data_IF_412673458909
#
_entry.id   IF_412673458909
#
_cell.length_a   1.000
_cell.length_b   1.000
_cell.length_c   1.000
_cell.angle_alpha   90.00
_cell.angle_beta   90.00
_cell.angle_gamma   90.00
#
_symmetry.space_group_name_H-M   'P 1'
#
loop_
_entity.id
_entity.type
_entity.pdbx_description
1 polymer ?
#
# COMPACT_ATOMS: atom_id res chain seq x y z
N UNK A 1 20.80 2.47 4.63
CA UNK A 1 20.30 4.04 4.55
C UNK A 1 19.09 4.24 5.19
N UNK A 2 19.45 5.34 5.51
CA UNK A 2 18.16 6.13 6.18
C UNK A 2 16.65 6.91 4.93
N UNK A 3 15.99 6.50 4.88
CA UNK A 3 14.86 6.70 4.49
C UNK A 3 14.59 8.45 4.53
N UNK A 4 14.30 9.22 5.47
CA UNK A 4 14.36 10.56 6.05
C UNK A 4 15.23 10.83 7.47
N UNK A 5 15.75 12.07 7.74
CA UNK A 5 16.30 12.20 8.81
C UNK A 5 15.36 13.58 8.81
N UNK A 6 15.21 14.10 9.55
CA UNK A 6 14.20 15.42 9.53
C UNK A 6 14.38 15.74 11.02
N UNK A 7 14.40 17.37 11.48
CA UNK A 7 14.72 17.92 12.90
C UNK A 7 13.29 19.00 12.62
N UNK A 8 12.44 18.55 13.36
CA UNK A 8 11.01 18.97 14.04
C UNK A 8 11.97 20.42 15.08
N UNK A 9 11.31 21.64 14.45
CA UNK A 9 11.71 22.91 15.25
C UNK A 9 11.07 23.16 16.53
N UNK A 10 9.59 22.79 16.49
CA UNK A 10 8.70 23.02 17.65
C UNK A 10 9.27 22.08 18.75
N UNK A 11 9.48 21.31 18.26
CA UNK A 11 10.10 20.10 19.57
C UNK A 11 11.25 20.16 20.00
N UNK A 12 12.12 20.48 19.20
CA UNK A 12 14.03 21.06 19.45
C UNK A 12 14.26 19.31 19.05
N UNK A 13 13.58 18.29 18.00
CA UNK A 13 14.33 17.11 17.98
C UNK A 13 14.16 16.89 16.99
N UNK A 14 15.03 15.89 16.41
CA UNK A 14 15.63 15.01 15.48
C UNK A 14 14.81 13.26 15.36
N UNK A 15 14.58 13.12 14.27
CA UNK A 15 13.65 12.12 13.72
C UNK A 15 14.77 11.29 13.03
N UNK A 16 14.86 10.26 12.68
CA UNK A 16 14.49 9.08 11.48
C UNK A 16 13.19 8.36 11.31
N UNK A 17 13.06 8.94 10.54
CA UNK A 17 11.76 8.42 9.58
C UNK A 17 11.68 6.90 8.99
N UNK A 18 11.22 6.26 8.65
CA UNK A 18 11.38 4.89 7.81
C UNK A 18 9.81 5.34 7.07
N UNK A 19 9.92 5.15 5.88
CA UNK A 19 8.37 5.27 5.34
C UNK A 19 7.76 3.83 4.31
N UNK A 20 6.95 3.51 4.58
CA UNK A 20 6.88 2.32 3.61
C UNK A 20 5.07 2.93 2.63
N UNK A 21 5.82 2.93 1.72
CA UNK A 21 3.89 2.57 0.71
C UNK A 21 3.69 1.70 0.61
N UNK A 22 2.38 0.93 0.62
CA UNK A 22 1.86 -0.86 0.33
C UNK A 22 0.20 -0.24 -0.16
N UNK A 23 0.31 -1.20 -0.72
CA UNK A 23 -1.27 -1.62 -1.03
C UNK A 23 -1.77 -3.35 -0.18
N UNK A 24 -2.62 -3.45 -0.08
CA UNK A 24 -2.84 -5.18 0.52
C UNK A 24 -4.13 -4.77 0.29
N UNK A 25 -4.54 -6.66 -0.20
CA UNK A 25 -5.80 -7.13 -0.35
C UNK A 25 -6.26 -7.82 1.27
N UNK A 26 -7.36 -7.60 1.51
CA UNK A 26 -7.78 -8.65 2.73
C UNK A 26 -8.14 -10.14 1.71
N UNK A 27 -7.59 -10.82 2.43
CA UNK A 27 -7.97 -12.38 1.62
C UNK A 27 -9.44 -12.84 1.68
N UNK A 28 -10.21 -12.38 2.26
CA UNK A 28 -11.23 -12.77 2.67
C UNK A 28 -12.06 -11.43 3.54
N UNK A 29 -13.63 -11.72 3.67
CA UNK A 29 -14.25 -10.74 4.81
C UNK A 29 -13.88 -10.98 6.31
N UNK A 30 -14.35 -10.09 7.02
CA UNK A 30 -14.46 -10.65 8.19
C UNK A 30 -13.12 -9.84 9.50
N UNK A 31 -13.15 -10.36 10.23
CA UNK A 31 -11.69 -10.30 11.29
C UNK A 31 -10.87 -10.44 10.99
N UNK A 32 -9.08 -10.11 10.45
CA UNK A 32 -8.23 -11.03 9.92
C UNK A 32 -6.97 -10.64 10.50
N UNK A 33 -5.88 -11.52 10.74
CA UNK A 33 -5.04 -11.52 11.24
C UNK A 33 -3.73 -10.83 10.13
N UNK A 34 -3.01 -9.89 10.36
CA UNK A 34 -1.80 -8.96 9.71
C UNK A 34 -1.74 -9.92 7.98
N UNK A 35 -1.31 -11.63 8.67
CA UNK A 35 -0.96 -12.70 7.92
C UNK A 35 -1.94 -12.75 6.50
N UNK A 36 -3.18 -12.43 6.77
CA UNK A 36 -4.00 -12.47 5.50
C UNK A 36 -4.60 -11.52 4.80
N UNK A 37 -3.86 -10.16 4.91
CA UNK A 37 -3.25 -9.02 3.93
C UNK A 37 -2.50 -9.26 3.00
N UNK A 38 -2.61 -9.67 1.76
CA UNK A 38 -1.44 -9.58 0.64
C UNK A 38 -1.38 -8.54 0.11
N UNK A 39 -0.44 -8.51 -0.68
CA UNK A 39 0.51 -7.37 -1.60
C UNK A 39 -0.53 -8.17 -2.84
N UNK A 40 -0.79 -7.18 -4.18
CA UNK A 40 -1.23 -7.41 -5.04
C UNK A 40 -0.92 -8.71 -5.66
N UNK A 41 0.38 -8.58 -5.93
CA UNK A 41 0.64 -10.54 -6.49
C UNK A 41 0.90 -11.39 -5.66
N UNK A 42 0.38 -11.36 -4.26
CA UNK A 42 0.54 -12.08 -3.35
C UNK A 42 2.27 -12.76 -2.58
N UNK A 43 3.08 -11.75 -3.06
CA UNK A 43 4.58 -12.37 -2.92
C UNK A 43 4.71 -11.35 -1.54
N UNK A 44 4.28 -10.16 -1.46
CA UNK A 44 4.25 -9.29 0.09
C UNK A 44 2.93 -9.56 1.01
N UNK A 45 3.57 -9.40 2.68
CA UNK A 45 2.97 -9.68 3.44
C UNK A 45 2.83 -8.60 4.61
N UNK A 46 1.36 -8.07 5.04
CA UNK A 46 1.25 -6.87 5.60
C UNK A 46 2.28 -7.29 6.88
N UNK A 47 2.08 -8.58 7.57
CA UNK A 47 2.91 -8.69 9.10
C UNK A 47 4.39 -8.76 8.38
N UNK A 48 4.88 -9.42 7.66
CA UNK A 48 6.12 -9.73 7.22
C UNK A 48 6.88 -8.05 6.81
N UNK A 49 6.04 -7.30 6.21
CA UNK A 49 5.94 -5.76 6.15
C UNK A 49 6.43 -5.03 7.34
N UNK A 50 5.55 -5.22 8.40
CA UNK A 50 5.40 -4.69 9.98
C UNK A 50 6.55 -5.17 10.43
N UNK A 51 6.93 -6.55 10.53
CA UNK A 51 8.26 -7.12 11.19
C UNK A 51 9.50 -6.49 10.96
N UNK A 52 9.74 -6.50 9.40
CA UNK A 52 10.65 -5.77 8.47
C UNK A 52 11.34 -4.77 9.17
N UNK A 53 9.84 -3.77 9.31
CA UNK A 53 10.01 -2.19 9.62
C UNK A 53 10.32 -1.84 10.91
N UNK A 54 9.96 -3.20 11.67
CA UNK A 54 10.09 -2.86 13.68
C UNK A 54 11.34 -3.16 14.01
N UNK A 55 11.58 -4.63 13.42
CA UNK A 55 13.25 -5.35 13.84
C UNK A 55 14.96 -5.17 12.90
N UNK A 56 13.93 -4.51 11.88
CA UNK A 56 15.49 -4.13 10.93
C UNK A 56 15.75 -2.29 10.83
N UNK A 57 14.63 -1.85 10.33
CA UNK A 57 14.79 -0.70 9.90
C UNK A 57 14.59 1.03 11.12
N UNK A 58 13.61 0.31 11.85
CA UNK A 58 13.70 1.24 13.24
C UNK A 58 15.27 1.14 13.83
N UNK A 59 15.61 -0.14 14.01
CA UNK A 59 16.92 -0.37 14.80
C UNK A 59 17.95 0.38 13.71
N UNK A 60 17.62 0.61 12.64
CA UNK A 60 19.33 1.43 12.06
C UNK A 60 20.12 2.53 12.46
N UNK A 61 19.13 3.28 12.90
CA UNK A 61 20.19 4.61 13.58
C UNK A 61 20.65 3.94 14.94
N UNK A 62 20.16 2.88 15.41
CA UNK A 62 21.23 2.14 16.47
C UNK A 62 22.62 1.12 15.88
N UNK A 63 22.41 1.04 14.75
CA UNK A 63 23.62 0.01 14.28
C UNK A 63 24.75 1.16 14.78
N UNK A 64 26.18 0.60 15.06
CA UNK A 64 27.30 1.25 14.67
C UNK A 64 27.27 1.86 13.09
N UNK A 65 27.02 1.29 12.24
CA UNK A 65 27.13 2.06 10.69
C UNK A 65 26.39 3.28 10.89
N UNK A 66 24.97 2.85 11.87
CA UNK A 66 23.73 4.13 11.59
C UNK A 66 24.49 5.30 12.10
N UNK A 67 25.06 4.81 13.45
CA UNK A 67 25.74 6.18 14.31
C UNK A 67 26.58 6.71 13.68
N UNK A 68 27.33 6.19 12.75
CA UNK A 68 28.98 6.78 12.37
C UNK A 68 27.92 7.67 11.15
N UNK A 69 27.13 7.17 10.83
CA UNK A 69 26.48 8.05 9.48
C UNK A 69 25.61 9.21 10.04
N UNK A 70 25.10 9.05 11.54
CA UNK A 70 24.42 10.29 12.46
C UNK A 70 25.42 11.61 12.63
N UNK A 71 26.59 10.41 13.17
CA UNK A 71 27.93 11.65 13.30
C UNK A 71 28.04 12.58 12.51
N UNK A 72 28.67 11.94 11.01
CA UNK A 72 29.05 12.50 10.18
C UNK A 72 27.66 13.57 9.32
N UNK A 73 26.60 13.23 9.54
CA UNK A 73 25.78 14.66 9.27
C UNK A 73 25.44 16.02 9.94
N UNK A 74 25.96 15.13 11.72
CA UNK A 74 26.24 16.16 12.70
C UNK A 74 24.86 15.78 13.66
N UNK A 75 24.59 15.09 13.48
CA UNK A 75 23.35 14.67 14.47
C UNK A 75 23.99 13.87 15.66
N UNK A 76 23.53 13.80 16.80
CA UNK A 76 24.40 13.70 17.78
C UNK A 76 23.00 12.41 18.75
N UNK A 77 21.58 12.58 18.38
CA UNK A 77 20.78 11.71 18.95
C UNK A 77 19.45 12.21 17.84
N UNK A 78 18.84 10.88 17.71
CA UNK A 78 17.47 10.64 16.83
C UNK A 78 16.58 9.81 17.37
N UNK A 79 15.32 9.97 17.11
CA UNK A 79 14.47 9.11 17.64
C UNK A 79 14.04 8.73 16.41
N UNK A 80 13.49 7.09 16.55
CA UNK A 80 13.30 6.41 15.00
C UNK A 80 11.99 6.60 15.43
N UNK A 81 11.61 6.63 14.13
CA UNK A 81 9.94 6.73 13.66
C UNK A 81 9.04 5.95 12.47
N UNK A 82 8.20 5.21 12.56
CA UNK A 82 7.63 4.31 11.04
C UNK A 82 6.41 5.27 10.58
N UNK A 83 6.53 5.58 9.55
CA UNK A 83 5.37 5.83 8.95
C UNK A 83 4.97 4.82 7.68
N UNK A 84 3.65 3.77 8.14
CA UNK A 84 2.83 3.26 6.86
C UNK A 84 1.73 3.68 6.37
N UNK A 85 1.77 3.85 5.17
CA UNK A 85 0.92 4.75 4.56
C UNK A 85 0.51 3.61 3.31
N UNK A 86 -0.72 3.94 2.62
CA UNK A 86 -1.34 3.20 1.56
C UNK A 86 -2.54 3.34 1.01
N UNK A 87 -2.76 2.27 0.79
CA UNK A 87 -4.20 1.85 0.58
C UNK A 87 -4.46 0.23 1.01
N UNK A 88 -5.98 -0.16 1.78
CA UNK A 88 -6.10 -0.99 2.07
C UNK A 88 -7.55 -1.72 1.14
N UNK A 89 -7.81 -2.84 0.44
CA UNK A 89 -8.49 -3.07 -0.28
C UNK A 89 -9.50 -4.38 -0.14
N UNK A 90 -10.64 -4.45 -0.27
CA UNK A 90 -12.12 -5.41 0.55
C UNK A 90 -12.46 -6.21 -0.64
N UNK A 91 -12.69 -7.58 -0.48
CA UNK A 91 -13.02 -8.24 -1.31
C UNK A 91 -14.73 -8.03 -1.52
N UNK A 92 -14.79 -7.85 -2.97
CA UNK A 92 -16.11 -7.41 -3.79
C UNK A 92 -17.03 -6.49 -2.51
N UNK A 93 -16.70 -5.42 -1.99
CA UNK A 93 -17.29 -4.95 -1.40
C UNK A 93 -17.28 -4.61 0.22
N UNK A 94 -17.16 -6.04 0.63
CA UNK A 94 -17.07 -6.63 1.76
C UNK A 94 -15.92 -6.19 2.82
N UNK A 95 -16.42 -5.86 4.16
CA UNK A 95 -15.58 -5.57 4.86
C UNK A 95 -14.79 -6.23 5.84
N UNK A 96 -13.53 -5.81 5.82
CA UNK A 96 -12.51 -6.65 6.65
C UNK A 96 -11.83 -5.66 7.74
N UNK A 97 -11.20 -6.26 8.69
CA UNK A 97 -10.44 -5.67 9.48
C UNK A 97 -9.38 -6.51 10.63
N UNK A 98 -8.91 -5.74 11.22
CA UNK A 98 -7.20 -6.20 11.95
C UNK A 98 -7.26 -5.03 13.26
N UNK A 99 -7.33 -5.72 14.05
CA UNK A 99 -6.46 -4.88 15.36
C UNK A 99 -5.53 -4.33 15.18
N UNK A 100 -5.27 -3.23 14.94
CA UNK A 100 -3.86 -1.84 14.99
C UNK A 100 -3.84 -1.60 13.63
N UNK A 101 -4.60 -1.38 12.64
CA UNK A 101 -5.26 -0.47 11.70
C UNK A 101 -5.95 0.77 11.94
N UNK A 102 -5.13 1.55 11.09
CA UNK A 102 -5.76 2.88 11.58
C UNK A 102 -7.95 2.66 10.69
N UNK A 103 -8.86 3.00 11.83
CA UNK A 103 -10.11 2.71 11.14
C UNK A 103 -9.88 3.62 9.60
N UNK A 104 -9.52 4.74 9.76
CA UNK A 104 -9.77 6.14 8.41
C UNK A 104 -8.83 5.68 7.62
N UNK A 105 -7.98 4.82 7.28
CA UNK A 105 -7.29 4.78 6.34
C UNK A 105 -8.07 4.43 4.86
N UNK A 106 -7.57 4.70 3.88
CA UNK A 106 -7.86 4.63 2.62
C UNK A 106 -8.16 3.61 1.80
N UNK A 107 -9.27 2.68 1.29
CA UNK A 107 -9.95 1.48 0.96
C UNK A 107 -10.03 2.02 -0.34
N UNK A 108 -10.23 0.87 -0.98
CA UNK A 108 -10.78 0.60 -2.48
C UNK A 108 -11.22 -1.37 -2.11
N UNK A 109 -11.77 -1.85 -3.41
CA UNK A 109 -12.07 -3.53 -3.51
C UNK A 109 -11.54 -4.03 -4.40
N UNK A 110 -10.99 -4.92 -3.71
CA UNK A 110 -10.82 -5.90 -5.39
C UNK A 110 -11.80 -7.05 -5.73
N UNK A 111 -12.11 -7.19 -6.98
CA UNK A 111 -12.67 -8.74 -7.65
C UNK A 111 -11.69 -9.25 -8.45
N UNK A 112 -11.93 -10.56 -8.13
CA UNK A 112 -11.43 -12.08 -8.96
C UNK A 112 -11.96 -11.42 -10.69
N UNK A 113 -10.94 -11.84 -11.66
CA UNK A 113 -11.72 -11.28 -13.73
C UNK A 113 -12.78 -12.10 -13.83
N UNK A 114 -13.44 -13.02 -13.57
CA UNK A 114 -14.41 -13.50 -13.52
C UNK A 114 -15.71 -13.08 -13.14
N UNK A 115 -15.23 -12.50 -11.59
CA UNK A 115 -16.82 -11.94 -11.17
C UNK A 115 -16.82 -10.05 -11.57
N UNK A 116 -15.76 -9.54 -11.86
CA UNK A 116 -15.65 -8.10 -12.65
C UNK A 116 -16.21 -8.68 -13.87
N UNK A 117 -15.75 -9.08 -15.08
CA UNK A 117 -16.83 -9.55 -16.02
C UNK A 117 -18.17 -9.59 -16.17
N UNK A 118 -18.87 -10.29 -15.03
CA UNK A 118 -19.96 -10.25 -14.41
C UNK A 118 -20.83 -9.17 -14.17
N UNK A 119 -19.92 -8.20 -13.24
CA UNK A 119 -20.80 -6.66 -13.43
C UNK A 119 -21.48 -5.64 -14.64
N UNK A 120 -21.50 -6.73 -15.29
CA UNK A 120 -22.02 -6.03 -16.96
C UNK A 120 -21.25 -4.77 -17.10
N UNK A 121 -22.50 -3.58 -17.76
CA UNK A 121 -22.78 -2.36 -18.44
C UNK A 121 -21.20 -1.08 -17.29
N UNK A 122 -20.92 -1.62 -16.02
CA UNK A 122 -20.57 -0.77 -15.29
C UNK A 122 -18.85 -0.61 -15.42
N UNK A 123 -18.65 -2.00 -16.30
CA UNK A 123 -16.67 -2.09 -16.41
C UNK A 123 -15.86 -1.08 -17.23
N UNK A 124 -16.99 0.10 -18.36
CA UNK A 124 -16.80 0.85 -18.96
C UNK A 124 -16.47 1.82 -18.22
N UNK A 125 -16.95 2.14 -16.84
CA UNK A 125 -16.84 3.41 -16.33
C UNK A 125 -15.00 3.49 -15.55
N UNK A 126 -14.30 2.50 -15.90
CA UNK A 126 -13.02 2.01 -15.22
C UNK A 126 -12.00 2.63 -16.26
N UNK A 127 -11.15 2.98 -15.63
CA UNK A 127 -9.83 3.35 -16.70
C UNK A 127 -8.64 2.68 -15.70
N UNK A 128 -7.87 2.50 -16.63
CA UNK A 128 -6.13 1.58 -16.12
C UNK A 128 -5.99 2.24 -15.33
N UNK A 129 -5.07 2.29 -14.40
CA UNK A 129 -4.37 3.29 -13.45
C UNK A 129 -3.26 2.46 -13.70
N UNK A 130 -1.86 2.64 -14.14
CA UNK A 130 -0.67 1.97 -13.91
C UNK A 130 -0.14 2.44 -12.99
N UNK A 131 1.31 2.08 -12.69
CA UNK A 131 2.16 2.71 -11.71
C UNK A 131 2.88 3.49 -12.86
N UNK A 132 3.62 4.69 -12.20
CA UNK A 132 3.35 5.06 -10.44
C UNK A 132 2.16 5.58 -9.63
N UNK A 133 1.07 5.75 -10.41
CA UNK A 133 0.46 6.32 -10.25
C UNK A 133 -1.09 6.08 -9.24
N UNK A 134 -0.49 4.78 -9.08
CA UNK A 134 -1.22 4.26 -7.54
C UNK A 134 -1.71 4.87 -6.38
N UNK A 135 -0.97 6.12 -5.88
CA UNK A 135 -0.87 6.80 -5.05
C UNK A 135 -1.91 7.85 -5.47
N UNK A 136 -1.46 8.55 -6.50
CA UNK A 136 -2.03 9.59 -7.32
C UNK A 136 -3.90 9.58 -7.75
N UNK A 137 -4.80 9.54 -7.70
CA UNK A 137 -5.61 9.18 -7.91
C UNK A 137 -6.17 9.87 -9.01
N UNK A 138 -5.72 9.79 -9.93
CA UNK A 138 -5.46 10.08 -11.46
C UNK A 138 -6.31 9.85 -12.29
N UNK A 139 -7.46 10.04 -12.53
CA UNK A 139 -8.08 9.59 -13.52
C UNK A 139 -7.96 10.11 -15.02
N UNK A 140 -7.46 11.35 -14.90
CA UNK A 140 -7.44 12.13 -16.01
C UNK A 140 -6.35 10.85 -17.24
N UNK A 141 -5.27 11.35 -16.01
CA UNK A 141 -3.85 10.36 -16.78
C UNK A 141 -4.55 8.86 -16.72
N UNK A 142 -5.35 8.48 -16.57
CA UNK A 142 -5.49 6.92 -16.37
C UNK A 142 -5.80 6.55 -18.38
N UNK A 143 -5.77 5.63 -18.25
CA UNK A 143 -6.09 4.54 -19.81
C UNK A 143 -7.57 4.43 -19.53
N UNK A 144 -8.05 4.31 -20.43
CA UNK A 144 -9.43 3.85 -21.48
C UNK A 144 -9.14 2.75 -20.76
N UNK A 145 -10.40 1.88 -20.23
CA UNK A 145 -10.24 0.46 -20.08
C UNK A 145 -10.59 -0.31 -21.67
N UNK A 146 -9.75 -1.47 -21.79
CA UNK A 146 -10.44 -1.97 -23.29
C UNK A 146 -10.09 -3.62 -22.44
N UNK A 147 -10.61 -4.33 -23.60
CA UNK A 147 -10.66 -5.96 -23.08
C UNK A 147 -9.37 -6.37 -23.49
N UNK A 148 -8.14 -5.85 -23.88
CA UNK A 148 -6.81 -6.64 -24.08
C UNK A 148 -6.34 -5.50 -22.74
N UNK A 149 -6.56 -4.80 -21.86
CA UNK A 149 -6.19 -4.26 -20.90
C UNK A 149 -6.91 -5.06 -19.84
N UNK A 150 -8.12 -5.65 -19.87
CA UNK A 150 -8.82 -6.83 -19.18
C UNK A 150 -8.39 -7.92 -18.81
N UNK A 151 -7.85 -8.38 -20.28
CA UNK A 151 -7.64 -9.72 -20.29
C UNK A 151 -5.75 -9.97 -19.64
N UNK A 152 -5.13 -8.55 -19.14
CA UNK A 152 -4.03 -8.56 -18.58
C UNK A 152 -4.01 -9.02 -16.88
N UNK A 153 -5.63 -8.96 -16.65
CA UNK A 153 -5.88 -9.27 -15.36
C UNK A 153 -6.17 -10.80 -14.67
N UNK A 154 -6.48 -11.42 -15.95
CA UNK A 154 -5.91 -13.36 -15.92
C UNK A 154 -4.64 -13.77 -15.43
N UNK A 155 -3.87 -12.86 -15.59
CA UNK A 155 -2.39 -12.91 -15.64
C UNK A 155 -1.55 -12.52 -14.35
N UNK A 156 -1.95 -11.16 -14.34
CA UNK A 156 -1.95 -10.33 -12.71
C UNK A 156 -2.19 -9.17 -12.85
N UNK A 157 -2.71 -8.96 -11.51
CA UNK A 157 -3.45 -7.40 -10.67
C UNK A 157 -2.89 -6.28 -11.64
N UNK A 158 -4.61 -5.81 -11.72
CA UNK A 158 -4.23 -4.51 -12.38
C UNK A 158 -5.17 -3.66 -11.51
N UNK A 159 -4.90 -2.17 -11.37
CA UNK A 159 -5.42 -1.27 -10.93
C UNK A 159 -6.01 -0.55 -11.74
N UNK A 160 -7.68 -0.27 -11.32
CA UNK A 160 -8.56 -0.18 -11.92
C UNK A 160 -9.15 1.95 -11.01
N UNK A 161 -9.39 2.66 -11.61
CA UNK A 161 -10.00 3.71 -11.05
C UNK A 161 -11.38 4.20 -11.45
N UNK A 162 -12.12 5.09 -11.17
CA UNK A 162 -13.81 5.63 -11.53
C UNK A 162 -13.72 6.85 -11.78
N UNK A 163 -14.46 7.74 -12.12
CA UNK A 163 -14.83 8.99 -12.15
C UNK A 163 -14.94 9.65 -10.91
N UNK A 164 -15.42 8.49 -10.04
CA UNK A 164 -15.42 9.32 -8.51
C UNK A 164 -14.23 9.06 -8.19
N UNK A 165 -13.15 8.81 -8.15
CA UNK A 165 -11.68 8.61 -7.68
C UNK A 165 -12.18 7.22 -6.97
N UNK A 166 -12.80 6.45 -7.01
CA UNK A 166 -12.95 4.95 -6.16
C UNK A 166 -11.93 4.05 -7.10
N UNK A 167 -10.58 3.08 -6.62
CA UNK A 167 -9.79 2.21 -7.06
C UNK A 167 -10.33 1.00 -6.78
N UNK A 168 -9.94 -0.15 -7.85
CA UNK A 168 -10.48 -1.13 -7.18
C UNK A 168 -8.93 -2.23 -7.71
N UNK A 169 -8.58 -3.13 -7.47
CA UNK A 169 -8.07 -4.11 -8.07
C UNK A 169 -8.81 -5.31 -8.56
N UNK A 170 -8.15 -5.77 -9.55
CA UNK A 170 -9.21 -6.74 -10.75
C UNK A 170 -7.63 -8.00 -10.97
N UNK A 171 -8.00 -8.73 -9.81
CA UNK A 171 -6.62 -10.03 -9.80
C UNK A 171 -7.36 -11.44 -10.83
N UNK A 172 -6.52 -12.76 -11.23
CA UNK A 172 -6.17 -13.90 -11.65
C UNK A 172 -7.38 -14.50 -10.64
N UNK A 173 -8.40 -14.89 -11.62
CA UNK A 173 -9.26 -16.56 -10.96
C UNK A 173 -8.65 -17.32 -9.78
N UNK A 174 -7.34 -17.62 -9.97
CA UNK A 174 -6.48 -18.21 -9.72
C UNK A 174 -5.18 -17.36 -8.84
#
# INVERSE_FOLDING_TARGET
EFDVLYHDMLKDHTFHLELAVKFFLARHAGELPFREWLGPNSADRLDRKLERLLSHQLELSQTPAGQQALKTAGIVKCEPQVRVAGMLFYPEQQKAWSHGLNPDHPTGDWFHIGKFRQRSDEHWQWRLLEKPYWLDADYENARPLDERQLDRAELRPVMLINKHLERCFVVPDD
#
